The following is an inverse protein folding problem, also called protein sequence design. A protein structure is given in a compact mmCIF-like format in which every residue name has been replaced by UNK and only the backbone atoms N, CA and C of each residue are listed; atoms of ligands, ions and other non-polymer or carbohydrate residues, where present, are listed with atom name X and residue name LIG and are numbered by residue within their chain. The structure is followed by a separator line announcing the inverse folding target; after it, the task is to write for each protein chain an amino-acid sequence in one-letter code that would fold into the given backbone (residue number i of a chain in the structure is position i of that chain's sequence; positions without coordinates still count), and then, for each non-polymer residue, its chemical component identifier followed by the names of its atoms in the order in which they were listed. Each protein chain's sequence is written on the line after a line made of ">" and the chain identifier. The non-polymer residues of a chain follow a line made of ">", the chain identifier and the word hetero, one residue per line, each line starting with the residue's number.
data_IF_380579260095
#
_entry.id   IF_380579260095
#
_cell.length_a   1.000
_cell.length_b   1.000
_cell.length_c   1.000
_cell.angle_alpha   90.00
_cell.angle_beta   90.00
_cell.angle_gamma   90.00
#
_symmetry.space_group_name_H-M   'P 1'
#
loop_
_entity.id
_entity.type
_entity.pdbx_description
1 polymer ?
#
# COMPACT_ATOMS: atom_id res chain seq x y z
N UNK A 1 7.98 -17.21 -7.82
CA UNK A 1 6.95 -16.29 -7.51
C UNK A 1 6.69 -16.00 -6.11
N UNK A 2 7.17 -15.00 -5.98
CA UNK A 2 6.76 -14.27 -4.28
C UNK A 2 6.05 -13.33 -4.22
N UNK A 3 5.17 -13.60 -2.94
CA UNK A 3 4.49 -12.26 -2.53
C UNK A 3 5.15 -11.34 -1.60
N UNK A 4 5.11 -10.34 -0.99
CA UNK A 4 5.24 -9.48 -0.52
C UNK A 4 4.07 -8.53 0.11
N UNK A 5 3.84 -8.72 1.42
CA UNK A 5 3.05 -7.72 2.44
C UNK A 5 3.49 -6.57 2.57
N UNK A 6 3.11 -5.49 2.61
CA UNK A 6 4.30 -4.35 3.14
C UNK A 6 2.73 -3.89 4.13
N UNK A 7 3.36 -3.34 5.57
CA UNK A 7 2.25 -2.70 6.03
C UNK A 7 3.11 -1.02 6.50
N UNK A 8 2.21 -0.30 6.64
CA UNK A 8 2.68 1.31 7.16
C UNK A 8 2.82 1.29 9.11
N UNK A 9 3.73 0.72 9.50
CA UNK A 9 3.60 1.20 10.74
C UNK A 9 2.77 2.37 11.29
N UNK A 10 2.02 2.36 12.08
CA UNK A 10 1.42 3.47 12.51
C UNK A 10 0.73 4.39 11.46
N UNK A 11 0.49 3.69 10.54
CA UNK A 11 -0.77 4.83 9.43
C UNK A 11 -1.70 5.42 9.93
N UNK A 12 -2.30 4.72 10.77
CA UNK A 12 -3.48 4.88 11.83
C UNK A 12 -3.37 6.08 12.45
N UNK A 13 -2.32 6.40 13.21
CA UNK A 13 -1.82 7.88 14.14
C UNK A 13 -1.75 8.95 13.40
N UNK A 14 -0.96 8.79 12.12
CA UNK A 14 -0.87 9.68 10.79
C UNK A 14 -2.10 10.22 10.47
N UNK A 15 -3.48 9.06 10.37
CA UNK A 15 -4.29 9.82 9.52
C UNK A 15 -5.12 10.20 10.88
N UNK A 16 -5.28 9.99 12.06
CA UNK A 16 -5.79 10.58 13.48
C UNK A 16 -5.35 11.93 13.94
N UNK A 17 -3.87 11.85 13.48
CA UNK A 17 -3.31 13.78 13.78
C UNK A 17 -3.58 14.42 12.98
N UNK A 18 -2.62 13.75 11.46
CA UNK A 18 -2.89 14.90 10.48
C UNK A 18 -3.85 14.99 9.62
N UNK A 19 -5.40 13.85 9.59
CA UNK A 19 -6.12 13.82 8.48
C UNK A 19 -5.64 13.13 7.69
N UNK A 20 -7.01 12.48 6.93
CA UNK A 20 -6.89 11.11 6.22
C UNK A 20 -6.34 11.81 4.95
N UNK A 21 -6.07 12.84 4.49
CA UNK A 21 -5.29 13.24 3.74
C UNK A 21 -4.09 13.79 3.50
N UNK A 22 -3.34 13.58 4.67
CA UNK A 22 -1.74 13.38 5.19
C UNK A 22 -1.94 12.03 4.81
N UNK A 23 -2.69 10.95 5.20
CA UNK A 23 -2.61 9.64 4.64
C UNK A 23 -2.69 9.27 3.21
N UNK A 24 -3.37 9.83 2.55
CA UNK A 24 -3.31 9.69 1.08
C UNK A 24 -2.09 10.00 0.46
N UNK A 25 -1.80 11.29 0.96
CA UNK A 25 -0.08 11.78 0.43
C UNK A 25 0.67 10.90 0.35
N UNK A 26 1.03 10.06 1.76
CA UNK A 26 2.13 9.15 2.95
C UNK A 26 1.83 7.83 1.44
N UNK A 27 0.83 7.37 1.38
CA UNK A 27 0.65 6.25 0.63
C UNK A 27 0.82 6.59 -1.06
N UNK A 28 0.67 7.78 -1.83
CA UNK A 28 1.12 8.26 -2.92
C UNK A 28 2.39 8.35 -3.01
N UNK A 29 2.98 8.82 -1.81
CA UNK A 29 5.01 8.80 -1.82
C UNK A 29 4.83 7.61 -1.53
N UNK A 30 4.76 6.50 -1.09
CA UNK A 30 5.27 5.24 -0.38
C UNK A 30 5.26 4.33 -2.13
N UNK A 31 3.96 4.72 -2.72
CA UNK A 31 3.58 4.06 -3.78
C UNK A 31 4.33 4.40 -5.27
N UNK A 32 5.49 5.46 -5.23
CA UNK A 32 6.14 5.85 -5.72
C UNK A 32 7.14 5.68 -5.45
N UNK A 33 7.93 5.44 -4.40
CA UNK A 33 9.02 4.73 -3.93
C UNK A 33 9.17 3.29 -4.22
N UNK A 34 8.15 2.68 -4.07
CA UNK A 34 7.92 0.90 -4.41
C UNK A 34 8.01 1.09 -5.68
N UNK A 35 7.55 1.87 -6.61
CA UNK A 35 7.51 1.76 -8.55
C UNK A 35 8.90 1.75 -8.13
N UNK A 36 10.03 2.29 -8.01
CA UNK A 36 11.03 2.54 -8.10
C UNK A 36 12.33 1.74 -7.52
N UNK A 37 11.99 0.77 -6.58
CA UNK A 37 12.25 -0.11 -5.82
C UNK A 37 12.33 -1.53 -6.45
N UNK A 38 11.02 -1.39 -7.07
CA UNK A 38 10.64 -2.89 -7.84
C UNK A 38 11.05 -2.58 -9.36
N UNK A 39 11.12 -3.98 -9.99
CA UNK A 39 11.34 -3.91 -11.31
C UNK A 39 9.78 -3.73 -12.48
N UNK A 40 10.06 -3.15 -13.42
CA UNK A 40 8.72 -2.76 -13.70
C UNK A 40 7.87 -4.05 -14.29
N UNK A 41 8.77 -5.18 -14.43
CA UNK A 41 7.78 -6.87 -14.45
C UNK A 41 7.14 -6.98 -13.24
N UNK A 42 7.25 -6.55 -12.23
CA UNK A 42 6.24 -6.47 -10.42
C UNK A 42 5.12 -5.55 -10.76
N UNK A 43 4.44 -6.40 -10.28
CA UNK A 43 2.91 -6.07 -9.89
C UNK A 43 2.57 -5.49 -8.40
N UNK A 44 1.93 -3.59 -8.56
CA UNK A 44 2.28 -3.25 -6.57
C UNK A 44 0.69 -3.12 -7.11
N UNK A 45 -0.13 -3.82 -5.95
CA UNK A 45 -1.72 -3.56 -5.68
C UNK A 45 -1.28 -3.17 -4.33
N UNK A 46 -3.05 -2.80 -4.65
CA UNK A 46 -3.23 -2.04 -3.11
C UNK A 46 -4.42 -3.25 -2.29
N UNK A 47 -3.93 -4.04 -1.37
CA UNK A 47 -5.25 -5.23 -1.09
C UNK A 47 -6.57 -4.12 -0.44
N UNK A 48 -7.85 -4.21 -1.82
CA UNK A 48 -8.80 -3.49 -1.40
C UNK A 48 -9.89 -4.52 -0.29
N UNK A 49 -9.69 -5.11 0.76
CA UNK A 49 -10.45 -5.78 1.65
C UNK A 49 -11.35 -5.07 2.16
N UNK A 50 -12.58 -5.13 1.65
CA UNK A 50 -13.93 -4.49 2.33
C UNK A 50 -13.54 -4.12 3.73
N UNK A 51 -13.89 -3.33 4.24
CA UNK A 51 -13.44 -3.39 5.58
C UNK A 51 -14.62 -3.92 6.51
N UNK A 52 -14.70 -4.77 7.70
CA UNK A 52 -15.41 -5.05 8.27
C UNK A 52 -16.03 -3.79 9.26
N UNK A 53 -15.36 -3.17 9.72
CA UNK A 53 -15.54 -2.38 10.61
C UNK A 53 -14.34 -0.56 9.74
N UNK A 54 -14.92 0.40 10.19
CA UNK A 54 -14.37 1.94 9.87
C UNK A 54 -12.75 2.00 9.79
N UNK A 55 -11.97 1.29 10.90
CA UNK A 55 -10.81 1.27 12.04
C UNK A 55 -9.78 0.76 11.08
N UNK A 56 -9.63 0.03 10.26
CA UNK A 56 -8.64 -0.34 9.25
C UNK A 56 -8.40 -0.50 8.25
N UNK A 57 -7.62 0.26 7.94
CA UNK A 57 -7.30 0.79 6.24
C UNK A 57 -5.99 -0.68 5.38
N UNK A 58 -6.11 -0.85 4.82
CA UNK A 58 -5.55 -1.91 4.28
C UNK A 58 -4.00 -1.61 3.95
N UNK A 59 -3.27 -2.89 3.81
CA UNK A 59 -1.67 -3.24 3.44
C UNK A 59 -1.44 -2.63 1.67
N UNK A 60 -0.18 -2.57 1.37
CA UNK A 60 0.19 -2.58 0.43
C UNK A 60 0.62 -3.73 0.48
N UNK A 61 0.34 -4.57 -0.96
CA UNK A 61 0.58 -6.01 -1.60
C UNK A 61 1.37 -5.47 -3.02
N UNK A 62 2.81 -6.05 -2.97
CA UNK A 62 3.68 -6.00 -3.89
C UNK A 62 3.73 -7.84 -4.60
N UNK A 63 3.26 -8.25 -5.70
CA UNK A 63 3.61 -9.06 -6.48
C UNK A 63 4.28 -8.98 -7.39
N UNK A 64 5.21 -10.35 -7.54
CA UNK A 64 6.87 -10.43 -8.34
C UNK A 64 5.98 -11.47 -9.16
N UNK A 65 5.61 -11.26 -10.41
CA UNK A 65 4.99 -12.01 -11.40
C UNK A 65 4.82 -11.49 -13.00
N UNK A 66 5.04 -11.58 -14.09
CA UNK A 66 4.93 -11.23 -14.86
C UNK A 66 3.56 -11.22 -15.81
N UNK A 67 2.78 -11.22 -15.40
CA UNK A 67 0.82 -11.58 -15.86
C UNK A 67 0.41 -10.85 -15.24
N UNK A 68 0.23 -9.62 -15.11
CA UNK A 68 -0.56 -8.38 -14.89
C UNK A 68 -0.98 -8.14 -15.87
N UNK A 69 -1.89 -8.99 -16.78
CA UNK A 69 -2.67 -8.95 -17.59
C UNK A 69 -4.43 -9.11 -17.16
#
# INVERSE_FOLDING_TARGET
>A
MAVLFLDLDNFKRINDTLGHSAGDRLLEAVAERLKTSVRDSDCIARDLEPPPSPASMSPVSVATSSSCC
#
